data_IF_716833617685
#
_entry.id   IF_716833617685
#
_cell.length_a   1.000
_cell.length_b   1.000
_cell.length_c   1.000
_cell.angle_alpha   90.00
_cell.angle_beta   90.00
_cell.angle_gamma   90.00
#
_symmetry.space_group_name_H-M   'P 1'
#
loop_
_entity.id
_entity.type
_entity.pdbx_description
1 polymer ?
#
# COMPACT_ATOMS: atom_id res chain seq x y z
N UNK A 1 15.65 6.40 21.22
CA UNK A 1 16.69 5.37 21.37
C UNK A 1 15.92 4.28 20.84
N UNK A 2 15.98 3.89 20.22
CA UNK A 2 15.94 2.31 19.24
C UNK A 2 16.36 1.16 20.58
N UNK A 3 15.47 0.73 21.22
CA UNK A 3 15.81 -0.37 21.69
C UNK A 3 16.65 -1.36 21.01
N UNK A 4 17.38 -1.97 22.09
CA UNK A 4 18.27 -2.98 21.21
C UNK A 4 17.45 -4.14 21.23
N UNK A 5 16.66 -4.06 19.99
CA UNK A 5 15.67 -5.55 19.57
C UNK A 5 16.28 -6.57 19.40
N UNK A 6 18.15 -6.49 18.59
CA UNK A 6 18.92 -7.78 18.50
C UNK A 6 19.18 -8.67 19.51
N UNK A 7 19.17 -7.98 21.45
CA UNK A 7 19.40 -8.32 22.14
C UNK A 7 18.58 -9.59 22.59
N UNK A 8 17.64 -9.90 22.03
CA UNK A 8 16.62 -11.14 21.98
C UNK A 8 16.99 -12.26 20.77
N UNK A 9 17.85 -11.93 19.96
CA UNK A 9 17.69 -12.81 18.99
C UNK A 9 18.85 -14.05 19.26
N UNK A 10 18.32 -14.99 19.01
CA UNK A 10 19.80 -16.58 19.38
C UNK A 10 20.55 -16.57 18.22
N UNK A 11 20.85 -15.88 17.61
CA UNK A 11 21.85 -15.70 16.43
C UNK A 11 21.79 -14.40 15.36
N UNK A 12 22.79 -14.21 14.25
CA UNK A 12 22.19 -12.89 13.26
C UNK A 12 21.37 -13.24 12.31
N UNK A 13 20.11 -12.86 12.68
CA UNK A 13 19.35 -13.01 11.73
C UNK A 13 19.01 -11.98 10.58
N UNK A 14 20.20 -10.92 10.45
CA UNK A 14 20.13 -9.88 9.61
C UNK A 14 21.18 -10.09 8.56
N UNK A 15 22.30 -10.84 9.07
CA UNK A 15 23.25 -11.51 8.08
C UNK A 15 22.52 -12.45 6.92
N UNK A 16 21.35 -13.11 7.54
CA UNK A 16 20.54 -14.30 6.71
C UNK A 16 19.52 -13.43 5.99
N UNK A 17 19.07 -12.72 6.39
CA UNK A 17 18.00 -11.75 5.48
C UNK A 17 18.89 -10.63 4.45
N UNK A 18 19.41 -10.04 4.58
CA UNK A 18 20.78 -9.26 3.74
C UNK A 18 21.51 -10.27 2.39
N UNK A 19 21.58 -11.46 2.86
CA UNK A 19 22.00 -12.31 2.00
C UNK A 19 21.01 -12.86 1.07
N UNK A 20 19.64 -12.65 0.92
CA UNK A 20 18.33 -12.87 0.23
C UNK A 20 18.81 -12.28 -1.63
N UNK A 21 18.58 -13.29 -1.63
CA UNK A 21 18.14 -13.30 -3.43
C UNK A 21 16.88 -11.93 -3.92
N UNK A 22 16.00 -12.02 -2.62
CA UNK A 22 14.78 -10.97 -3.17
C UNK A 22 15.50 -9.29 -2.58
N UNK A 23 15.80 -8.64 -3.67
CA UNK A 23 15.58 -7.30 -3.26
C UNK A 23 14.99 -6.20 -2.66
N UNK A 24 13.60 -6.98 -2.84
CA UNK A 24 12.69 -5.92 -2.05
C UNK A 24 13.02 -6.72 -0.55
N UNK A 25 12.88 -7.92 -0.17
CA UNK A 25 13.03 -8.73 1.14
C UNK A 25 14.69 -7.52 1.98
N UNK A 26 15.60 -6.98 0.75
CA UNK A 26 17.10 -6.81 1.57
C UNK A 26 16.56 -5.06 1.64
N UNK A 27 15.78 -4.61 0.45
CA UNK A 27 15.14 -2.85 0.97
C UNK A 27 15.05 -2.94 1.96
N UNK A 28 13.48 -3.67 2.43
CA UNK A 28 12.76 -3.46 3.68
C UNK A 28 13.85 -3.59 5.10
N UNK A 29 14.64 -4.69 4.86
CA UNK A 29 15.52 -4.97 6.15
C UNK A 29 16.13 -3.70 6.02
N UNK A 30 16.76 -3.36 5.12
CA UNK A 30 17.60 -1.83 5.07
C UNK A 30 17.38 -0.65 5.46
N UNK A 31 16.00 -0.32 5.42
CA UNK A 31 14.86 0.62 5.45
C UNK A 31 14.55 0.46 6.90
N UNK A 32 13.81 -0.60 7.44
CA UNK A 32 12.62 -0.60 8.30
C UNK A 32 13.15 -1.21 10.18
N UNK A 33 14.45 -2.18 9.68
CA UNK A 33 15.12 -2.72 10.45
C UNK A 33 15.94 -1.84 10.85
N UNK A 34 16.96 -1.61 9.91
CA UNK A 34 18.27 -0.59 9.85
C UNK A 34 17.95 0.33 10.24
N UNK A 35 16.84 1.27 9.72
CA UNK A 35 16.73 2.76 9.86
C UNK A 35 17.93 3.28 8.68
N UNK A 36 18.19 2.73 7.70
CA UNK A 36 19.19 3.54 6.47
C UNK A 36 18.20 4.47 5.58
N UNK A 37 19.07 5.59 5.62
CA UNK A 37 18.39 6.72 4.70
C UNK A 37 18.23 6.16 3.38
N UNK A 38 17.40 6.79 2.51
CA UNK A 38 17.34 6.64 1.49
C UNK A 38 18.32 6.68 0.20
N UNK A 39 19.77 7.49 0.67
CA UNK A 39 20.55 7.82 0.04
C UNK A 39 21.53 6.60 0.40
N UNK A 40 21.73 6.46 1.27
CA UNK A 40 22.74 5.00 1.11
C UNK A 40 22.85 4.18 -0.04
N UNK A 41 24.23 3.74 -0.54
CA UNK A 41 24.53 3.16 -1.53
C UNK A 41 23.60 1.86 -1.35
N UNK A 42 23.48 1.38 0.03
CA UNK A 42 22.68 0.15 -0.17
C UNK A 42 21.58 -0.65 -0.46
N UNK A 43 20.54 0.71 -0.03
CA UNK A 43 19.25 1.53 0.10
C UNK A 43 18.92 1.52 -1.46
N UNK A 44 20.04 2.28 -2.26
CA UNK A 44 19.85 2.50 -3.63
C UNK A 44 19.69 1.48 -4.39
N UNK A 45 21.05 0.82 -4.35
CA UNK A 45 20.84 -0.58 -5.24
C UNK A 45 20.13 -1.52 -5.37
N UNK A 46 19.49 -1.62 -3.50
CA UNK A 46 18.40 -2.83 -3.58
C UNK A 46 17.00 -2.41 -3.81
N UNK A 47 17.04 -0.99 -3.67
CA UNK A 47 15.82 -0.48 -4.55
C UNK A 47 15.47 -0.20 -5.87
N UNK A 48 17.20 -0.28 -6.64
CA UNK A 48 16.99 -0.42 -8.00
C UNK A 48 16.73 -1.69 -9.00
N UNK A 49 17.31 -3.01 -7.85
CA UNK A 49 17.17 -4.10 -8.42
C UNK A 49 15.76 -4.63 -7.81
N UNK A 50 14.78 -3.87 -7.39
CA UNK A 50 13.36 -4.47 -6.65
C UNK A 50 12.43 -5.17 -7.93
N UNK A 51 12.51 -4.27 -8.90
CA UNK A 51 11.72 -5.01 -10.25
C UNK A 51 12.12 -6.47 -10.97
N UNK A 52 13.42 -6.88 -10.23
CA UNK A 52 14.05 -8.16 -10.88
C UNK A 52 14.09 -8.99 -9.46
N UNK A 53 13.51 -8.81 -8.48
CA UNK A 53 12.59 -9.64 -7.26
C UNK A 53 11.56 -10.48 -7.89
N UNK A 54 12.26 -11.79 -7.24
CA UNK A 54 11.23 -12.28 -7.96
C UNK A 54 9.90 -12.51 -7.78
N UNK A 55 9.30 -12.60 -6.71
CA UNK A 55 7.46 -11.34 -6.46
C UNK A 55 7.09 -10.48 -7.43
N UNK A 56 8.11 -9.79 -7.28
CA UNK A 56 8.02 -8.08 -7.87
C UNK A 56 7.81 -8.55 -9.33
N UNK A 57 8.79 -8.96 -10.00
CA UNK A 57 8.81 -9.86 -11.34
C UNK A 57 7.44 -10.32 -11.79
N UNK A 58 6.91 -11.24 -10.96
CA UNK A 58 5.65 -11.85 -10.90
C UNK A 58 4.69 -11.40 -11.16
N UNK A 59 4.63 -10.36 -9.85
CA UNK A 59 3.35 -9.28 -10.19
C UNK A 59 3.58 -8.47 -11.23
N UNK A 60 4.70 -7.87 -12.04
CA UNK A 60 5.12 -7.23 -13.22
C UNK A 60 4.78 -7.84 -14.20
N UNK A 61 4.82 -9.15 -14.18
CA UNK A 61 4.91 -9.85 -15.64
C UNK A 61 3.16 -10.10 -15.75
N UNK A 62 2.16 -10.24 -14.48
CA UNK A 62 0.84 -10.43 -14.48
C UNK A 62 0.40 -9.15 -15.02
N UNK A 63 0.78 -7.59 -15.41
CA UNK A 63 0.06 -6.65 -15.43
C UNK A 63 -0.45 -6.87 -16.90
N UNK A 64 -1.61 -6.62 -17.65
CA UNK A 64 -2.31 -6.20 -18.69
C UNK A 64 -1.50 -4.92 -19.09
N UNK A 65 -1.46 -5.15 -20.62
CA UNK A 65 -1.04 -3.45 -21.20
C UNK A 65 -1.40 -2.42 -21.28
N UNK A 66 -2.96 -2.55 -20.87
CA UNK A 66 -3.55 -1.48 -20.10
C UNK A 66 -3.80 -1.06 -18.53
N UNK A 67 -2.95 -1.80 -17.91
CA UNK A 67 -2.45 -0.91 -16.52
C UNK A 67 -3.13 -1.84 -15.31
N UNK A 68 -3.87 -2.57 -15.99
CA UNK A 68 -4.90 -3.99 -14.50
C UNK A 68 -4.39 -5.04 -14.55
N UNK A 69 -4.64 -5.52 -13.57
CA UNK A 69 -4.61 -6.89 -12.99
C UNK A 69 -5.59 -8.16 -12.89
N UNK A 70 -5.53 -8.74 -13.15
CA UNK A 70 -6.87 -9.99 -13.50
C UNK A 70 -8.11 -9.59 -14.33
N UNK A 71 -9.26 -8.61 -13.73
CA UNK A 71 -9.99 -7.85 -14.90
C UNK A 71 -10.17 -6.55 -14.79
N UNK A 72 -10.17 -6.10 -16.11
CA UNK A 72 -10.15 -4.74 -16.07
C UNK A 72 -11.57 -3.83 -15.68
N UNK A 73 -12.55 -5.02 -15.41
CA UNK A 73 -14.23 -4.33 -14.99
C UNK A 73 -14.27 -4.42 -13.08
N UNK A 74 -13.21 -4.73 -12.58
CA UNK A 74 -13.34 -4.33 -10.97
C UNK A 74 -11.91 -4.48 -10.23
N UNK A 75 -11.41 -2.92 -9.83
CA UNK A 75 -9.98 -2.81 -9.27
C UNK A 75 -10.35 -3.70 -8.09
N UNK A 76 -11.17 -4.28 -7.65
CA UNK A 76 -11.09 -5.10 -5.77
C UNK A 76 -11.05 -6.17 -6.76
N UNK A 77 -11.93 -6.95 -7.02
CA UNK A 77 -12.33 -8.57 -7.42
C UNK A 77 -11.39 -9.21 -8.92
N UNK A 78 -10.87 -9.76 -9.02
CA UNK A 78 -11.00 -11.11 -7.41
C UNK A 78 -10.11 -10.59 -6.44
N UNK A 79 -10.51 -11.02 -5.40
CA UNK A 79 -9.70 -10.14 -4.17
C UNK A 79 -8.16 -11.44 -4.40
N UNK A 80 -7.42 -10.33 -3.73
CA UNK A 80 -6.00 -10.16 -4.28
C UNK A 80 -4.70 -10.75 -5.23
N UNK A 81 -5.89 -10.54 -6.45
CA UNK A 81 -5.67 -10.37 -8.19
C UNK A 81 -5.58 -9.40 -8.51
N UNK A 82 -7.19 -8.88 -8.26
CA UNK A 82 -7.01 -7.55 -8.90
C UNK A 82 -6.25 -6.37 -8.46
N UNK A 83 -6.24 -5.04 -9.49
CA UNK A 83 -5.36 -3.91 -9.45
C UNK A 83 -5.32 -3.15 -7.74
N UNK A 84 -5.78 -3.04 -7.20
CA UNK A 84 -6.11 -2.29 -5.89
C UNK A 84 -4.66 -3.50 -5.11
N UNK A 85 -5.01 -5.22 -5.39
CA UNK A 85 -4.26 -5.95 -4.32
C UNK A 85 -2.73 -5.21 -4.89
N UNK A 86 -2.67 -5.61 -6.31
CA UNK A 86 -1.25 -5.35 -7.02
C UNK A 86 -0.28 -4.18 -6.26
N UNK A 87 -1.26 -2.90 -5.98
CA UNK A 87 -0.99 -1.55 -6.22
C UNK A 87 -0.10 -2.08 -4.44
N UNK A 88 -1.38 -2.33 -3.47
CA UNK A 88 -0.93 -2.41 -2.25
C UNK A 88 0.77 -3.17 -2.02
N UNK A 89 0.66 -4.58 -2.76
CA UNK A 89 1.77 -5.06 -2.32
C UNK A 89 3.19 -4.55 -3.08
N UNK A 90 3.00 -4.02 -4.45
CA UNK A 90 4.21 -3.00 -4.84
C UNK A 90 4.43 -1.69 -4.33
N UNK A 91 4.00 -1.77 -3.55
CA UNK A 91 4.27 -0.35 -2.82
C UNK A 91 5.08 -0.85 -1.64
N UNK A 92 4.16 -1.51 -0.88
CA UNK A 92 5.07 -2.60 0.03
C UNK A 92 6.35 -2.90 -0.01
N UNK A 93 6.87 -3.65 -1.01
CA UNK A 93 7.63 -3.88 -1.60
C UNK A 93 8.59 -3.42 -1.92
N UNK A 94 8.39 -2.16 -1.71
CA UNK A 94 9.19 -0.59 -2.40
C UNK A 94 9.33 -0.26 -3.98
N UNK A 95 8.54 -0.90 -4.78
CA UNK A 95 8.81 -0.24 -6.12
C UNK A 95 8.69 1.18 -6.05
N UNK A 96 9.31 1.65 -7.19
CA UNK A 96 9.29 3.58 -7.18
C UNK A 96 8.34 3.59 -7.55
N UNK A 97 7.59 4.88 -7.26
CA UNK A 97 6.44 5.21 -7.92
C UNK A 97 6.32 5.45 -9.83
N UNK A 98 7.36 5.73 -9.87
CA UNK A 98 8.20 6.53 -11.77
C UNK A 98 8.19 4.84 -12.26
N UNK A 99 7.92 4.01 -11.85
CA UNK A 99 7.96 2.41 -12.38
C UNK A 99 6.70 3.08 -13.53
N UNK A 100 6.96 2.27 -14.53
CA UNK A 100 5.59 2.57 -15.53
C UNK A 100 4.34 1.66 -15.11
N UNK A 101 4.89 0.42 -14.73
CA UNK A 101 3.62 -0.29 -13.97
C UNK A 101 3.19 0.68 -12.69
N UNK A 102 3.29 0.78 -12.26
CA UNK A 102 3.22 2.06 -11.29
C UNK A 102 2.35 3.01 -11.58
N UNK A 103 2.75 3.56 -12.48
CA UNK A 103 1.81 4.53 -13.31
C UNK A 103 0.48 4.39 -13.93
N UNK A 104 0.51 3.16 -14.84
CA UNK A 104 -0.20 2.63 -15.46
C UNK A 104 -1.83 1.93 -14.47
N UNK A 105 -1.17 1.26 -13.03
CA UNK A 105 -1.83 1.18 -12.26
C UNK A 105 -2.79 2.08 -11.51
N UNK A 106 -1.84 3.07 -11.09
CA UNK A 106 -2.41 4.72 -10.71
C UNK A 106 -3.23 5.03 -11.36
N UNK A 107 -3.23 5.11 -12.79
CA UNK A 107 -4.45 5.58 -13.76
C UNK A 107 -5.32 4.94 -13.72
N UNK A 108 -5.31 3.26 -13.36
CA UNK A 108 -6.34 2.20 -13.44
C UNK A 108 -7.66 2.70 -11.71
N UNK A 109 -6.27 3.11 -11.20
CA UNK A 109 -7.07 3.37 -9.98
C UNK A 109 -7.65 5.53 -9.62
N UNK A 110 -7.26 5.66 -10.69
CA UNK A 110 -7.82 7.36 -10.74
C UNK A 110 -9.02 7.37 -9.73
N UNK A 111 -10.09 7.15 -10.99
CA UNK A 111 -11.78 6.82 -10.69
C UNK A 111 -12.22 6.42 -9.53
N UNK A 112 -10.99 5.57 -8.72
CA UNK A 112 -11.38 4.71 -7.35
C UNK A 112 -11.05 5.41 -6.36
N UNK A 113 -9.91 5.93 -6.60
CA UNK A 113 -9.24 7.35 -5.51
C UNK A 113 -9.90 8.72 -5.40
N UNK A 114 -10.69 9.43 -6.59
CA UNK A 114 -11.55 10.36 -6.52
C UNK A 114 -12.81 9.72 -6.10
N UNK A 115 -13.28 8.67 -6.25
CA UNK A 115 -14.55 8.57 -5.37
C UNK A 115 -14.52 8.10 -3.78
N UNK A 116 -13.22 7.83 -3.38
CA UNK A 116 -13.09 8.05 -2.17
C UNK A 116 -12.90 9.47 -1.34
N UNK A 117 -12.64 10.77 -2.27
CA UNK A 117 -13.08 12.01 -2.14
C UNK A 117 -14.69 11.98 -1.53
N UNK A 118 -15.67 11.18 -2.78
CA UNK A 118 -17.07 12.08 -3.12
C UNK A 118 -17.33 11.88 -1.79
N UNK A 119 -18.51 13.25 -1.58
CA UNK A 119 -19.17 13.48 -0.35
C UNK A 119 -19.68 12.29 0.45
N UNK A 120 -20.41 11.30 -0.01
CA UNK A 120 -21.07 10.51 0.70
C UNK A 120 -20.59 8.84 0.09
N UNK A 121 -19.70 8.68 -0.70
CA UNK A 121 -19.36 7.31 -1.33
C UNK A 121 -18.96 6.44 -0.28
N UNK A 122 -18.01 6.63 1.48
CA UNK A 122 -18.10 5.42 1.87
C UNK A 122 -19.52 5.34 2.96
N UNK A 123 -20.22 6.77 3.33
CA UNK A 123 -21.24 6.80 4.15
C UNK A 123 -22.57 5.96 3.08
N UNK A 124 -22.50 5.98 1.80
CA UNK A 124 -23.73 4.86 1.18
C UNK A 124 -23.17 3.37 0.83
N UNK A 125 -21.76 2.80 1.23
CA UNK A 125 -21.33 1.85 1.05
C UNK A 125 -20.86 1.93 -0.68
N UNK A 126 -20.92 3.12 -1.71
CA UNK A 126 -20.14 2.79 -2.72
C UNK A 126 -18.34 2.68 -2.03
N UNK A 127 -18.26 2.70 -1.38
CA UNK A 127 -16.49 2.77 -1.02
C UNK A 127 -15.96 2.26 0.45
N UNK A 128 -15.29 1.16 0.76
CA UNK A 128 -15.32 0.60 1.69
C UNK A 128 -14.10 1.04 2.87
N UNK A 129 -14.38 1.39 3.89
CA UNK A 129 -13.43 2.17 5.08
C UNK A 129 -12.00 1.16 5.04
N UNK A 130 -12.21 0.10 4.29
CA UNK A 130 -10.81 -1.06 4.44
C UNK A 130 -10.02 -0.76 2.83
N UNK A 131 -10.86 -0.49 1.93
CA UNK A 131 -10.74 0.04 0.53
C UNK A 131 -9.57 1.27 0.17
N UNK A 132 -10.52 2.26 1.10
CA UNK A 132 -9.91 3.89 1.22
C UNK A 132 -8.44 3.92 1.99
N UNK A 133 -8.47 2.63 3.19
CA UNK A 133 -7.57 3.14 4.12
C UNK A 133 -5.63 2.48 3.32
N UNK A 134 -6.56 1.40 2.86
CA UNK A 134 -5.34 0.50 1.95
C UNK A 134 -4.53 1.35 1.16
N UNK A 135 -5.82 2.17 0.21
CA UNK A 135 -5.66 3.08 -0.79
C UNK A 135 -4.46 4.01 -0.51
N UNK A 136 -4.78 4.65 0.78
CA UNK A 136 -4.54 5.93 1.39
C UNK A 136 -3.09 5.74 1.33
N UNK A 137 -2.82 4.40 2.44
CA UNK A 137 -1.63 3.20 2.58
C UNK A 137 -0.49 3.77 1.30
N UNK A 138 -1.13 2.92 0.40
CA UNK A 138 0.18 2.68 -0.96
C UNK A 138 0.53 4.42 -1.62
N UNK A 139 -0.36 4.96 -1.66
CA UNK A 139 -0.25 6.23 -2.11
C UNK A 139 1.00 6.75 -1.15
N UNK A 140 0.86 6.61 0.30
CA UNK A 140 2.04 7.31 1.08
C UNK A 140 3.37 6.52 1.06
N UNK A 141 2.90 5.33 0.62
CA UNK A 141 4.51 4.63 0.46
C UNK A 141 5.09 4.85 -0.69
N UNK A 142 4.23 5.21 -1.73
CA UNK A 142 4.51 5.27 -3.12
C UNK A 142 5.15 7.01 -3.13
N UNK A 143 5.11 8.06 -1.93
CA UNK A 143 5.61 9.29 -2.09
C UNK A 143 4.26 9.71 -2.54
N UNK A 144 3.08 9.73 -2.39
CA UNK A 144 2.43 10.53 -3.39
C UNK A 144 1.17 10.81 -2.37
N UNK A 145 1.58 10.83 -0.94
CA UNK A 145 0.38 11.17 -0.05
C UNK A 145 -0.11 12.62 0.47
N UNK A 146 1.28 13.39 -0.30
CA UNK A 146 0.92 14.93 -0.38
C UNK A 146 0.24 15.03 -1.35
N UNK A 147 -0.07 14.63 -2.82
CA UNK A 147 -0.75 15.00 -3.85
C UNK A 147 -1.78 15.59 -3.41
N UNK A 148 -2.77 16.05 -4.32
CA UNK A 148 -3.83 16.82 -4.32
C UNK A 148 -5.50 15.85 -3.91
N UNK A 149 -4.95 14.52 -5.23
CA UNK A 149 -6.11 13.68 -4.77
C UNK A 149 -6.04 12.56 -3.67
N UNK A 150 -4.40 12.38 -2.99
CA UNK A 150 -4.48 11.82 -2.02
C UNK A 150 -4.76 12.68 -0.93
N UNK A 151 -4.83 13.70 -0.70
CA UNK A 151 -5.35 14.85 0.30
C UNK A 151 -6.56 14.96 0.37
N UNK A 152 -7.48 15.13 -0.90
CA UNK A 152 -8.56 15.37 -0.43
C UNK A 152 -9.38 14.07 0.17
N UNK A 153 -8.98 13.08 -0.62
CA UNK A 153 -9.50 11.73 0.04
C UNK A 153 -9.00 11.57 1.55
N UNK A 154 -7.99 11.56 2.10
CA UNK A 154 -7.55 11.45 3.34
C UNK A 154 -8.82 12.46 4.32
N UNK A 155 -8.67 14.00 3.74
CA UNK A 155 -9.91 14.97 4.33
C UNK A 155 -10.84 14.42 4.43
N UNK A 156 -11.64 13.81 3.32
CA UNK A 156 -12.92 13.19 3.46
C UNK A 156 -13.05 11.66 4.03
N UNK A 157 -12.07 11.14 4.48
CA UNK A 157 -12.36 9.95 5.22
C UNK A 157 -12.21 10.17 6.31
N UNK A 158 -11.45 11.51 6.92
CA UNK A 158 -11.73 12.05 8.00
C UNK A 158 -12.91 12.40 8.77
N UNK A 159 -13.30 13.37 7.88
CA UNK A 159 -14.39 13.76 8.02
C UNK A 159 -15.70 12.47 8.46
N UNK A 160 -16.04 11.89 7.44
CA UNK A 160 -16.70 10.50 7.41
C UNK A 160 -16.29 9.72 8.57
N UNK A 161 -15.36 9.63 9.43
CA UNK A 161 -14.69 9.01 10.39
C UNK A 161 -15.38 9.80 11.66
N UNK A 162 -14.93 11.20 11.47
CA UNK A 162 -16.20 11.71 12.75
C UNK A 162 -17.66 11.98 12.53
N UNK A 163 -18.42 11.85 11.45
CA UNK A 163 -19.56 11.02 11.14
C UNK A 163 -20.30 9.66 12.09
N UNK A 164 -19.56 8.79 11.34
CA UNK A 164 -19.39 7.20 11.76
C UNK A 164 -18.07 6.87 12.71
N UNK A 165 -17.86 6.91 14.07
CA UNK A 165 -16.83 6.57 14.92
C UNK A 165 -17.09 5.29 15.24
N UNK A 166 -18.07 4.59 14.58
CA UNK A 166 -17.61 3.22 14.92
C UNK A 166 -17.48 2.65 13.54
N UNK A 167 -17.61 2.86 13.12
CA UNK A 167 -16.53 2.64 11.50
C UNK A 167 -17.66 1.34 10.90
N UNK A 168 -19.06 1.54 10.87
CA UNK A 168 -19.74 0.63 10.49
C UNK A 168 -19.50 -0.25 9.22
N UNK A 169 -19.80 -0.83 8.90
CA UNK A 169 -19.61 -1.61 7.22
C UNK A 169 -21.02 -2.64 6.73
N UNK A 170 -21.27 -2.16 5.93
CA UNK A 170 -22.67 -3.11 5.13
C UNK A 170 -21.93 -4.82 5.47
N UNK A 171 -20.41 -5.25 5.41
CA UNK A 171 -20.34 -6.43 5.42
C UNK A 171 -20.29 -7.04 7.03
N UNK A 172 -20.28 -6.43 8.02
CA UNK A 172 -20.47 -6.78 9.17
C UNK A 172 -21.68 -6.78 9.89
N UNK A 173 -23.12 -6.77 8.79
CA UNK A 173 -24.26 -6.20 9.19
C UNK A 173 -24.74 -4.94 10.40
N UNK A 174 -23.61 -3.68 9.58
CA UNK A 174 -23.55 -2.52 10.29
C UNK A 174 -23.55 -2.55 11.60
N UNK A 175 -22.37 -3.36 12.25
CA UNK A 175 -22.16 -2.84 13.19
C UNK A 175 -20.50 -2.75 12.72
N UNK A 176 -19.87 -2.54 14.08
CA UNK A 176 -18.09 -2.34 13.56
C UNK A 176 -17.63 -3.07 13.18
N UNK A 177 -16.78 -2.28 11.92
CA UNK A 177 -15.76 -3.01 10.99
C UNK A 177 -14.57 -2.92 11.80
N UNK A 178 -13.94 -3.74 12.39
CA UNK A 178 -12.40 -3.67 13.28
C UNK A 178 -11.74 -3.74 11.78
N UNK A 179 -11.90 -4.44 10.64
CA UNK A 179 -10.50 -4.25 8.99
C UNK A 179 -10.84 -3.09 9.30
N UNK A 180 -11.93 -2.31 9.08
CA UNK A 180 -12.21 -1.08 8.48
C UNK A 180 -11.39 0.18 9.07
N UNK A 181 -11.37 0.48 10.72
CA UNK A 181 -11.13 0.78 11.56
C UNK A 181 -9.23 1.06 11.41
N UNK A 182 -9.07 0.05 11.62
CA UNK A 182 -7.92 -0.64 11.52
C UNK A 182 -7.15 -0.05 10.00
N UNK A 183 -7.03 -0.42 8.81
CA UNK A 183 -7.12 -0.03 7.83
C UNK A 183 -7.42 1.39 7.37
N UNK A 184 -8.03 2.32 7.69
CA UNK A 184 -8.55 3.81 7.79
C UNK A 184 -7.47 4.25 7.88
N UNK A 185 -7.41 3.99 10.22
CA UNK A 185 -6.19 5.04 10.64
C UNK A 185 -4.84 4.40 10.15
N UNK A 186 -4.33 3.10 9.69
CA UNK A 186 -2.91 3.03 8.82
C UNK A 186 -3.02 4.14 7.69
N UNK A 187 -3.99 3.65 6.66
CA UNK A 187 -4.05 5.10 5.70
C UNK A 187 -3.74 6.41 6.05
N UNK A 188 -4.00 7.05 7.16
CA UNK A 188 -4.24 7.87 7.43
C UNK A 188 -3.00 8.37 8.02
N UNK A 189 -1.81 7.54 8.53
CA UNK A 189 -0.60 7.76 9.18
C UNK A 189 0.33 7.18 8.27
N UNK A 190 0.23 7.04 7.07
CA UNK A 190 1.25 6.93 6.14
C UNK A 190 1.87 7.53 5.02
#
# INVERSE_FOLDING_TARGET
>A
MARDWTSGLNGDALSWLLASDDAALRYRVLVDLLDRPAEDPDVRQARADIPASPIVAGILAAQHPEGYWAEPKSTYWPKYRATHWQMILLAELGLDAGHPAVQLGLQRMAGAIAEIGAEDAVALGNVLWCYSGNTLRYLGRLGLGAGEAASHAAERLIELAGRDPLWTCQHCDGQTCAWGAVKALRGLVA
#
